data_IF_404603711711
#
_entry.id   IF_404603711711
#
_cell.length_a   1.000
_cell.length_b   1.000
_cell.length_c   1.000
_cell.angle_alpha   90.00
_cell.angle_beta   90.00
_cell.angle_gamma   90.00
#
_symmetry.space_group_name_H-M   'P 1'
#
loop_
_entity.id
_entity.type
_entity.pdbx_description
1 polymer ?
#
# COMPACT_ATOMS: atom_id res chain seq x y z
N UNK A 1 -10.67 -8.47 0.18
CA UNK A 1 -11.44 -8.88 1.03
C UNK A 1 -12.81 -7.99 1.21
N UNK A 2 -12.24 -6.53 1.01
CA UNK A 2 -13.53 -5.46 0.89
C UNK A 2 -14.36 -5.77 -0.71
N UNK A 3 -13.39 -6.59 -1.83
CA UNK A 3 -13.61 -6.85 -2.95
C UNK A 3 -15.09 -7.73 -2.89
N UNK A 4 -15.18 -8.56 -1.47
CA UNK A 4 -16.21 -9.70 -1.72
C UNK A 4 -17.54 -8.87 -1.17
N UNK A 5 -17.23 -7.95 -0.22
CA UNK A 5 -18.49 -7.14 0.22
C UNK A 5 -19.15 -6.28 -0.92
N UNK A 6 -19.05 -5.54 -1.20
CA UNK A 6 -18.91 -4.69 -2.50
C UNK A 6 -18.33 -4.43 -3.64
N UNK A 7 -18.47 -5.31 -4.80
CA UNK A 7 -17.72 -4.80 -6.48
C UNK A 7 -17.93 -3.47 -6.49
N UNK A 8 -16.89 -3.03 -6.68
CA UNK A 8 -16.18 -1.73 -7.34
C UNK A 8 -16.41 -1.85 -8.68
N UNK A 9 -16.84 -2.17 -9.33
CA UNK A 9 -17.44 -2.62 -10.86
C UNK A 9 -19.14 -2.27 -10.83
N UNK A 10 -19.76 -2.04 -9.51
CA UNK A 10 -20.82 -2.27 -9.79
C UNK A 10 -21.43 -0.81 -8.92
N UNK A 11 -20.89 -0.25 -7.55
CA UNK A 11 -21.03 0.87 -6.89
C UNK A 11 -19.69 1.29 -6.16
N UNK A 12 -18.91 2.36 -7.02
CA UNK A 12 -17.50 2.96 -6.58
C UNK A 12 -17.60 3.99 -5.45
N UNK A 13 -18.60 4.21 -5.21
CA UNK A 13 -19.07 5.40 -4.41
C UNK A 13 -19.48 4.58 -3.02
N UNK A 14 -19.89 3.46 -2.89
CA UNK A 14 -20.06 2.79 -1.69
C UNK A 14 -19.03 1.98 -1.13
N UNK A 15 -18.44 1.38 -2.27
CA UNK A 15 -16.88 0.62 -2.01
C UNK A 15 -15.63 1.56 -1.26
N UNK A 16 -15.87 3.06 -1.65
CA UNK A 16 -15.34 4.29 -1.21
C UNK A 16 -14.74 4.24 0.12
N UNK A 17 -16.48 4.63 0.53
CA UNK A 17 -17.10 4.55 2.14
C UNK A 17 -16.77 3.50 2.40
N UNK A 18 -17.12 2.14 2.15
CA UNK A 18 -16.49 1.07 3.04
C UNK A 18 -15.27 1.29 3.25
N UNK A 19 -14.11 1.37 2.33
CA UNK A 19 -12.71 1.40 2.22
C UNK A 19 -12.34 2.62 3.81
N UNK A 20 -13.12 3.99 3.75
CA UNK A 20 -12.49 5.18 4.72
C UNK A 20 -13.08 4.54 6.22
N UNK A 21 -14.60 3.78 6.08
CA UNK A 21 -14.61 3.42 7.38
C UNK A 21 -14.00 2.22 8.63
N UNK A 22 -13.05 1.22 6.88
CA UNK A 22 -12.70 0.46 6.94
C UNK A 22 -11.43 0.96 8.43
N UNK A 23 -10.54 2.37 7.16
CA UNK A 23 -9.60 2.94 7.58
C UNK A 23 -9.72 3.36 9.38
N UNK A 24 -11.12 4.21 9.37
CA UNK A 24 -11.34 4.72 10.48
C UNK A 24 -11.35 3.60 11.78
N UNK A 25 -11.99 2.31 11.83
CA UNK A 25 -11.73 1.31 12.23
C UNK A 25 -10.12 1.11 12.83
N UNK A 26 -9.37 0.84 11.44
CA UNK A 26 -7.94 0.67 11.65
C UNK A 26 -7.00 1.68 12.68
N UNK A 27 -7.97 2.80 12.22
CA UNK A 27 -7.08 4.04 13.20
C UNK A 27 -7.66 4.05 14.56
N UNK A 28 -8.45 3.38 14.88
CA UNK A 28 -9.24 3.42 16.24
C UNK A 28 -8.40 2.82 17.00
N UNK A 29 -8.60 1.56 16.56
CA UNK A 29 -8.07 0.21 17.23
C UNK A 29 -6.52 0.39 17.72
N UNK A 30 -6.16 0.99 16.19
CA UNK A 30 -4.28 1.04 16.12
C UNK A 30 -4.08 2.43 17.58
N UNK A 31 -4.52 3.55 17.81
CA UNK A 31 -4.68 4.49 18.40
C UNK A 31 -4.95 3.83 20.14
N UNK A 32 -6.34 3.00 19.81
CA UNK A 32 -6.29 2.25 21.59
C UNK A 32 -5.11 1.18 21.86
N UNK A 33 -4.71 0.83 20.85
CA UNK A 33 -3.21 -0.35 21.24
C UNK A 33 -1.98 0.35 21.37
N UNK A 34 -2.12 1.60 20.90
CA UNK A 34 -0.82 2.58 21.38
C UNK A 34 -1.02 3.33 22.88
N UNK A 35 -2.30 3.75 22.91
CA UNK A 35 -2.55 4.20 24.32
C UNK A 35 -2.53 3.32 25.57
N UNK A 36 -2.90 1.90 25.05
CA UNK A 36 -2.94 1.24 26.32
C UNK A 36 -1.55 0.25 26.63
N UNK A 37 -0.52 0.63 25.70
CA UNK A 37 1.11 0.31 25.20
C UNK A 37 1.18 -1.11 25.48
N UNK A 38 0.04 -1.84 24.36
CA UNK A 38 0.23 -2.89 24.17
C UNK A 38 1.15 -3.66 22.62
N UNK A 39 2.21 -2.48 22.80
CA UNK A 39 3.75 -2.20 22.25
C UNK A 39 4.30 -3.90 22.34
N UNK A 40 4.21 -3.81 24.09
CA UNK A 40 4.58 -5.19 24.97
C UNK A 40 4.01 -6.31 24.31
N UNK A 41 2.92 -6.58 23.28
CA UNK A 41 2.82 -8.01 23.11
C UNK A 41 3.39 -8.42 21.74
N UNK A 42 4.20 -7.03 20.77
CA UNK A 42 4.93 -7.04 19.89
C UNK A 42 6.59 -8.00 20.34
N UNK A 43 7.06 -8.00 21.31
CA UNK A 43 8.10 -8.42 22.07
C UNK A 43 8.16 -9.81 22.16
N UNK A 44 7.05 -10.30 22.03
CA UNK A 44 6.52 -11.85 22.23
C UNK A 44 6.30 -12.56 20.75
N UNK A 45 6.59 -11.79 20.01
CA UNK A 45 6.63 -12.28 18.90
C UNK A 45 8.40 -12.34 18.06
N UNK A 46 8.73 -13.78 17.88
CA UNK A 46 9.92 -14.28 17.49
C UNK A 46 9.95 -13.35 16.33
N UNK A 47 11.30 -12.67 16.09
CA UNK A 47 12.04 -12.16 15.05
C UNK A 47 11.83 -12.80 14.33
N UNK A 48 12.00 -14.04 13.86
CA UNK A 48 11.78 -15.40 12.61
C UNK A 48 10.56 -15.04 12.37
N UNK A 49 9.46 -14.99 12.66
CA UNK A 49 7.95 -14.69 12.55
C UNK A 49 7.64 -13.20 11.73
N UNK A 50 8.08 -12.24 12.51
CA UNK A 50 7.50 -10.80 11.93
C UNK A 50 8.94 -10.63 10.19
N UNK A 51 10.09 -11.52 10.18
CA UNK A 51 11.05 -11.54 8.82
C UNK A 51 9.72 -12.21 8.18
N UNK A 52 9.64 -13.36 8.39
CA UNK A 52 9.05 -14.17 7.67
C UNK A 52 7.53 -13.78 6.99
N UNK A 53 6.77 -12.81 7.61
CA UNK A 53 5.53 -12.20 7.09
C UNK A 53 6.13 -11.28 6.35
N UNK A 54 6.89 -10.08 6.91
CA UNK A 54 7.34 -9.57 5.73
C UNK A 54 8.00 -9.82 4.36
N UNK A 55 8.83 -11.04 4.31
CA UNK A 55 9.57 -11.56 3.07
C UNK A 55 8.05 -12.11 2.54
N UNK A 56 7.42 -12.83 2.83
CA UNK A 56 6.03 -13.52 2.24
C UNK A 56 5.14 -12.04 1.90
N UNK A 57 4.85 -11.28 2.35
CA UNK A 57 4.25 -10.15 1.86
C UNK A 57 5.09 -9.23 0.87
N UNK A 58 6.45 -9.52 0.80
CA UNK A 58 7.35 -8.65 -0.29
C UNK A 58 6.92 -9.94 -1.34
N UNK A 59 7.06 -10.86 -1.13
CA UNK A 59 7.14 -11.37 -2.32
C UNK A 59 5.32 -12.10 -3.28
N UNK A 60 4.55 -11.87 -2.54
CA UNK A 60 3.50 -11.56 -2.99
C UNK A 60 2.97 -10.29 -3.69
N UNK A 61 3.49 -8.93 -2.89
CA UNK A 61 3.77 -8.11 -3.60
C UNK A 61 4.74 -7.37 -5.21
N UNK A 62 5.78 -8.21 -5.28
CA UNK A 62 6.27 -8.56 -6.47
C UNK A 62 5.41 -9.19 -7.44
N UNK A 63 5.16 -10.84 -7.22
CA UNK A 63 4.04 -11.25 -8.00
C UNK A 63 3.22 -10.82 -8.67
N UNK A 64 2.57 -9.39 -8.11
CA UNK A 64 1.34 -8.90 -7.75
C UNK A 64 1.99 -7.92 -9.11
N UNK A 65 2.76 -7.37 -8.81
CA UNK A 65 3.81 -5.96 -9.77
C UNK A 65 4.13 -6.58 -11.13
N UNK A 66 4.15 -7.71 -11.02
CA UNK A 66 4.62 -8.83 -12.76
C UNK A 66 3.29 -9.11 -13.17
N UNK A 67 2.29 -9.11 -12.55
CA UNK A 67 0.94 -9.34 -13.54
C UNK A 67 0.98 -7.82 -14.23
N UNK A 68 1.04 -6.70 -13.44
CA UNK A 68 0.67 -5.75 -14.33
C UNK A 68 1.83 -5.43 -15.29
N UNK A 69 3.01 -5.81 -15.08
CA UNK A 69 3.93 -5.75 -15.90
C UNK A 69 4.02 -6.52 -17.28
N UNK A 70 3.16 -7.92 -17.41
CA UNK A 70 2.74 -8.95 -18.62
C UNK A 70 1.69 -8.70 -19.18
N UNK A 71 0.75 -7.88 -18.46
CA UNK A 71 -0.34 -7.85 -18.99
C UNK A 71 -1.52 -8.94 -19.23
N UNK A 72 -0.93 -9.90 -18.44
CA UNK A 72 -1.60 -11.46 -18.62
C UNK A 72 -3.01 -11.28 -17.93
N UNK A 73 -4.41 -11.05 -18.15
CA UNK A 73 -5.30 -11.35 -17.44
C UNK A 73 -5.95 -12.75 -16.56
N UNK A 74 -5.10 -13.45 -17.06
CA UNK A 74 -5.18 -15.32 -16.62
C UNK A 74 -4.14 -15.89 -16.45
N UNK A 75 -3.29 -16.03 -15.23
CA UNK A 75 -2.05 -16.75 -15.17
C UNK A 75 -2.21 -18.00 -14.75
N UNK A 76 -3.47 -19.28 -15.50
CA UNK A 76 -3.74 -20.17 -15.22
C UNK A 76 -3.39 -21.63 -15.95
N UNK A 77 -2.45 -21.10 -17.15
CA UNK A 77 -1.59 -21.88 -17.74
C UNK A 77 -0.45 -22.51 -17.62
N UNK A 78 -0.07 -23.62 -17.49
CA UNK A 78 0.84 -24.64 -16.62
C UNK A 78 2.33 -24.00 -16.90
N UNK A 79 2.55 -23.14 -17.67
CA UNK A 79 3.94 -22.97 -18.43
C UNK A 79 4.87 -21.62 -18.28
N UNK A 80 4.06 -20.97 -17.33
CA UNK A 80 4.50 -19.48 -17.08
C UNK A 80 4.96 -19.49 -15.77
N UNK A 81 4.78 -20.43 -14.53
CA UNK A 81 5.20 -20.41 -13.16
C UNK A 81 6.44 -21.05 -13.23
N UNK A 82 7.25 -21.51 -14.14
CA UNK A 82 8.59 -22.56 -14.21
C UNK A 82 9.66 -20.93 -14.81
N UNK A 83 8.55 -20.46 -15.53
CA UNK A 83 10.07 -19.08 -15.98
C UNK A 83 9.74 -17.64 -15.22
N UNK A 84 8.90 -17.82 -14.15
CA UNK A 84 8.90 -16.62 -13.47
C UNK A 84 9.25 -17.34 -12.26
N UNK A 85 9.42 -18.27 -11.82
CA UNK A 85 9.87 -18.69 -10.28
C UNK A 85 11.73 -18.97 -10.90
N UNK A 86 12.31 -19.35 -12.50
CA UNK A 86 14.01 -18.95 -12.72
C UNK A 86 14.03 -17.43 -12.49
N UNK A 87 13.48 -16.77 -13.03
CA UNK A 87 13.60 -15.69 -13.14
C UNK A 87 13.97 -14.87 -11.89
N UNK A 88 12.87 -15.24 -10.72
CA UNK A 88 13.01 -14.69 -9.36
C UNK A 88 14.56 -15.53 -9.01
N UNK A 89 15.00 -16.73 -9.63
CA UNK A 89 15.75 -17.44 -8.58
C UNK A 89 17.29 -16.97 -8.96
N UNK A 90 17.26 -16.10 -10.12
CA UNK A 90 18.27 -15.61 -10.53
C UNK A 90 18.46 -14.81 -10.51
N UNK A 91 17.43 -13.86 -10.12
CA UNK A 91 17.89 -12.27 -9.61
C UNK A 91 17.72 -12.38 -7.53
N UNK A 92 17.34 -13.47 -6.86
CA UNK A 92 18.05 -13.86 -5.39
C UNK A 92 18.80 -14.38 -5.67
N UNK A 93 20.19 -15.29 -6.63
CA UNK A 93 21.16 -15.69 -6.38
C UNK A 93 22.42 -14.99 -6.49
N UNK A 94 21.66 -13.85 -7.66
CA UNK A 94 22.67 -12.97 -8.12
C UNK A 94 22.29 -11.39 -7.68
N UNK A 95 22.28 -10.85 -6.12
CA UNK A 95 22.39 -9.64 -5.94
C UNK A 95 23.39 -8.74 -6.24
N UNK A 96 23.19 -8.30 -7.29
CA UNK A 96 24.25 -7.02 -8.29
C UNK A 96 24.95 -6.47 -7.11
N UNK A 97 26.15 -5.85 -7.19
CA UNK A 97 26.23 -5.07 -6.17
C UNK A 97 26.27 -4.08 -6.06
N UNK A 98 25.42 -3.76 -4.97
CA UNK A 98 24.56 -2.67 -4.51
C UNK A 98 25.92 -1.75 -4.39
N UNK A 99 26.07 -0.38 -4.94
CA UNK A 99 26.92 0.46 -4.68
C UNK A 99 26.22 1.49 -3.54
N UNK A 100 26.24 1.63 -2.33
CA UNK A 100 25.83 2.11 -1.36
C UNK A 100 25.47 3.81 -1.93
N UNK A 101 26.30 4.31 -2.86
CA UNK A 101 26.13 5.95 -3.15
C UNK A 101 25.41 5.78 -4.46
N UNK A 102 24.95 4.96 -4.92
CA UNK A 102 23.32 4.67 -5.46
C UNK A 102 22.18 4.67 -5.03
N UNK A 103 22.07 4.81 -3.78
CA UNK A 103 20.74 4.50 -2.82
C UNK A 103 20.19 5.71 -3.11
N UNK A 104 20.29 6.88 -3.33
CA UNK A 104 19.41 8.04 -3.60
C UNK A 104 18.50 7.84 -4.92
N UNK A 105 19.56 6.93 -5.79
CA UNK A 105 18.46 6.41 -6.79
C UNK A 105 17.32 5.60 -6.63
N UNK A 106 17.87 4.94 -5.96
CA UNK A 106 16.52 4.06 -5.20
C UNK A 106 15.39 4.83 -5.02
N UNK A 107 15.47 5.89 -3.96
CA UNK A 107 14.36 6.73 -3.48
C UNK A 107 13.44 7.66 -4.85
N UNK A 108 14.68 8.15 -5.97
CA UNK A 108 14.17 9.10 -6.61
C UNK A 108 13.01 8.14 -8.06
N UNK A 109 13.96 7.20 -8.32
CA UNK A 109 13.32 5.82 -8.87
C UNK A 109 12.27 5.65 -9.52
N UNK A 110 10.91 5.67 -8.91
CA UNK A 110 9.46 5.55 -8.91
C UNK A 110 9.41 6.76 -9.48
N UNK A 111 9.94 8.14 -9.31
CA UNK A 111 9.83 9.46 -9.58
C UNK A 111 9.89 9.21 -11.63
N UNK A 112 11.07 9.34 -11.40
CA UNK A 112 12.19 8.62 -12.20
C UNK A 112 11.55 7.80 -13.69
N UNK A 113 10.97 6.66 -13.06
CA UNK A 113 10.04 5.60 -14.03
C UNK A 113 9.39 6.55 -14.55
N UNK A 114 8.47 6.76 -13.98
CA UNK A 114 6.73 7.49 -14.12
C UNK A 114 7.32 8.81 -15.36
N UNK A 115 8.20 9.52 -15.00
CA UNK A 115 8.47 10.26 -16.14
C UNK A 115 8.71 9.99 -17.52
N UNK A 116 9.66 8.89 -17.17
CA UNK A 116 10.24 8.29 -18.63
C UNK A 116 9.38 7.95 -19.55
N UNK A 117 8.48 6.89 -18.25
CA UNK A 117 7.47 6.20 -19.25
C UNK A 117 5.97 7.05 -19.74
N UNK A 118 6.10 7.98 -18.88
CA UNK A 118 4.69 9.40 -19.63
C UNK A 118 5.34 9.69 -20.77
N UNK A 119 6.45 10.54 -20.82
CA UNK A 119 7.51 10.63 -21.98
C UNK A 119 7.56 9.68 -23.43
N UNK A 120 7.77 8.58 -23.41
CA UNK A 120 7.95 7.23 -23.94
C UNK A 120 6.77 7.22 -24.51
N UNK A 121 5.04 7.13 -23.85
CA UNK A 121 3.99 6.82 -24.00
C UNK A 121 3.86 8.30 -25.16
N UNK A 122 3.97 9.47 -24.87
CA UNK A 122 3.67 10.81 -25.21
C UNK A 122 4.38 10.28 -27.04
N UNK A 123 5.21 10.26 -27.42
CA UNK A 123 5.91 10.38 -28.46
C UNK A 123 5.52 9.02 -29.00
N UNK A 124 5.60 7.83 -28.66
CA UNK A 124 4.54 6.44 -29.31
C UNK A 124 3.00 6.48 -29.45
N UNK A 125 2.69 7.69 -29.36
CA UNK A 125 1.13 7.89 -29.37
C UNK A 125 0.19 6.49 -29.47
N UNK A 126 0.65 5.51 -27.90
CA UNK A 126 0.49 4.13 -27.83
C UNK A 126 -1.32 4.13 -27.31
N UNK A 127 -1.61 5.90 -27.09
CA UNK A 127 -3.25 5.53 -26.70
C UNK A 127 -4.15 5.07 -27.78
N UNK A 128 -3.40 5.18 -29.16
CA UNK A 128 -3.80 4.42 -30.59
C UNK A 128 -3.75 3.00 -30.20
N UNK A 129 -3.13 2.15 -29.26
CA UNK A 129 -2.44 0.80 -29.48
C UNK A 129 -2.90 0.14 -28.77
N UNK A 130 -4.27 0.26 -28.07
CA UNK A 130 -4.55 -0.74 -27.40
C UNK A 130 -4.10 -0.50 -25.55
N UNK A 131 -3.35 0.28 -25.20
CA UNK A 131 -2.92 0.75 -24.14
C UNK A 131 -3.61 1.24 -23.37
N UNK A 132 -3.87 0.21 -22.17
CA UNK A 132 -4.98 0.89 -20.75
C UNK A 132 -4.54 2.32 -20.26
N UNK A 133 -4.97 3.43 -21.07
CA UNK A 133 -4.38 4.88 -20.04
C UNK A 133 -5.79 4.99 -19.26
N UNK A 134 -5.10 5.77 -17.90
CA UNK A 134 -5.99 6.33 -17.45
C UNK A 134 -6.05 7.63 -18.04
N UNK A 135 -7.30 7.98 -18.33
CA UNK A 135 -8.06 9.02 -19.18
C UNK A 135 -8.34 10.28 -18.01
N UNK A 136 -8.81 10.43 -17.59
CA UNK A 136 -9.81 11.43 -16.92
C UNK A 136 -9.51 11.11 -15.45
N UNK A 137 -8.38 11.42 -14.29
CA UNK A 137 -8.83 11.55 -13.40
C UNK A 137 -10.05 12.88 -13.01
N UNK A 138 -10.98 13.23 -11.98
CA UNK A 138 -11.31 14.42 -11.52
C UNK A 138 -10.33 14.96 -10.85
N UNK A 139 -9.40 16.08 -11.36
CA UNK A 139 -9.20 17.00 -10.52
C UNK A 139 -9.89 17.75 -9.10
N UNK A 140 -9.27 17.45 -8.18
CA UNK A 140 -9.69 18.78 -6.96
C UNK A 140 -9.71 18.02 -5.98
N UNK A 141 -9.55 18.53 -4.40
CA UNK A 141 -9.59 17.86 -3.17
C UNK A 141 -10.55 17.37 -3.01
N UNK A 142 -10.52 16.16 -2.62
CA UNK A 142 -11.89 15.47 -1.97
C UNK A 142 -12.29 16.23 -0.89
N UNK A 143 -13.41 16.14 -0.73
CA UNK A 143 -14.04 17.23 0.42
C UNK A 143 -13.60 16.52 1.57
N UNK A 144 -13.91 17.11 3.10
CA UNK A 144 -13.63 15.95 4.38
C UNK A 144 -14.44 14.79 4.25
N UNK A 145 -13.33 13.41 4.81
CA UNK A 145 -13.98 12.58 4.54
C UNK A 145 -15.32 12.03 5.72
N UNK A 146 -15.29 12.97 6.65
CA UNK A 146 -16.16 13.55 7.78
C UNK A 146 -17.40 12.69 6.91
N UNK A 147 -18.04 13.43 5.89
CA UNK A 147 -19.56 13.23 5.37
C UNK A 147 -19.59 12.36 4.13
N UNK A 148 -18.58 11.23 4.47
CA UNK A 148 -18.57 9.89 3.80
C UNK A 148 -18.51 8.71 4.71
N UNK A 149 -18.61 8.95 5.99
CA UNK A 149 -18.70 7.60 6.93
C UNK A 149 -20.21 7.58 6.87
N UNK A 150 -20.51 6.45 6.40
CA UNK A 150 -21.30 5.76 6.42
C UNK A 150 -21.48 4.54 8.02
N UNK A 151 -22.23 5.23 8.98
CA UNK A 151 -22.46 4.15 10.25
C UNK A 151 -23.64 3.15 9.69
N UNK A 152 -24.54 3.42 9.25
CA UNK A 152 -25.79 2.49 8.72
C UNK A 152 -25.22 1.52 7.90
N UNK A 153 -24.02 1.04 7.59
CA UNK A 153 -24.16 0.18 6.81
C UNK A 153 -24.25 -1.27 6.88
N UNK A 154 -25.00 -2.25 6.38
CA UNK A 154 -25.14 -3.43 6.83
C UNK A 154 -23.54 -4.24 7.38
N UNK A 155 -22.14 -4.13 6.22
CA UNK A 155 -21.01 -4.61 6.02
C UNK A 155 -20.22 -4.29 7.64
N UNK A 156 -21.09 -3.27 8.55
CA UNK A 156 -20.13 -2.66 9.32
C UNK A 156 -19.40 -3.03 10.31
N UNK A 157 -20.23 -4.00 10.77
CA UNK A 157 -19.22 -5.85 11.60
C UNK A 157 -18.42 -6.17 11.04
N UNK A 158 -18.15 -6.18 9.44
CA UNK A 158 -17.09 -7.14 8.58
C UNK A 158 -16.07 -6.46 8.36
N UNK A 159 -16.54 -4.68 8.16
CA UNK A 159 -15.31 -3.73 8.39
C UNK A 159 -14.65 -3.73 9.73
N UNK A 160 -15.17 -3.48 10.56
CA UNK A 160 -14.98 -3.25 12.21
C UNK A 160 -13.44 -4.94 12.20
N UNK A 161 -13.90 -6.07 11.63
CA UNK A 161 -13.02 -7.13 12.16
C UNK A 161 -11.64 -6.81 11.10
N UNK A 162 -12.00 -6.26 9.66
CA UNK A 162 -10.78 -6.15 8.69
C UNK A 162 -9.78 -5.08 9.41
N UNK A 163 -10.63 -4.02 9.98
CA UNK A 163 -9.95 -2.48 10.56
C UNK A 163 -9.34 -2.98 11.84
N UNK A 164 -9.77 -4.39 12.58
CA UNK A 164 -8.48 -4.79 13.62
C UNK A 164 -7.72 -5.74 13.25
N UNK A 165 -7.99 -6.61 12.40
CA UNK A 165 -6.67 -7.47 11.60
C UNK A 165 -5.70 -6.53 11.06
N UNK A 166 -5.84 -5.65 10.82
CA UNK A 166 -5.31 -4.58 9.84
C UNK A 166 -4.40 -3.28 10.91
N UNK A 167 -4.99 -3.25 12.36
CA UNK A 167 -4.59 -2.74 13.28
C UNK A 167 -3.42 -3.77 13.78
N UNK A 168 -3.81 -5.04 14.02
CA UNK A 168 -2.69 -5.93 15.07
C UNK A 168 -1.69 -6.10 13.82
N UNK A 169 -2.00 -6.20 12.82
CA UNK A 169 -0.68 -6.24 11.55
C UNK A 169 0.22 -4.81 11.70
N UNK A 170 -0.48 -3.79 11.75
CA UNK A 170 -0.06 -2.92 11.46
C UNK A 170 1.10 -2.52 13.26
N UNK A 171 0.94 -3.20 14.40
CA UNK A 171 1.47 -3.35 15.72
C UNK A 171 2.23 -3.84 15.36
N UNK A 172 2.74 -5.07 14.22
CA UNK A 172 3.76 -6.01 14.17
C UNK A 172 4.64 -5.21 13.68
N UNK A 173 4.47 -4.56 12.89
CA UNK A 173 5.52 -3.34 12.21
C UNK A 173 5.77 -2.03 12.44
N UNK A 174 7.71 -2.12 12.94
CA UNK A 174 7.84 -1.36 14.24
C UNK A 174 7.64 0.19 15.03
N UNK A 175 8.05 0.15 15.75
CA UNK A 175 6.93 1.32 16.81
C UNK A 175 7.16 3.09 16.18
N UNK A 176 7.65 3.15 15.20
CA UNK A 176 8.16 4.22 14.01
C UNK A 176 7.04 4.16 13.36
N UNK A 177 6.14 2.87 12.41
CA UNK A 177 4.98 3.06 11.91
C UNK A 177 4.28 3.30 12.33
N UNK A 178 3.84 3.34 13.56
CA UNK A 178 2.42 3.81 14.46
C UNK A 178 2.41 5.36 14.12
N UNK A 179 3.99 5.80 14.51
CA UNK A 179 3.43 7.46 14.82
C UNK A 179 2.95 8.23 13.00
N UNK A 180 3.41 7.04 11.69
CA UNK A 180 3.31 7.32 11.05
C UNK A 180 1.52 7.50 10.65
N UNK A 181 0.80 5.78 11.03
CA UNK A 181 -0.01 5.66 10.73
C UNK A 181 -0.98 6.79 11.54
N UNK A 182 -0.51 7.06 12.71
CA UNK A 182 -1.44 7.60 13.43
C UNK A 182 -1.69 9.13 12.97
N UNK A 183 -0.48 9.26 12.62
CA UNK A 183 -0.55 10.66 11.47
C UNK A 183 -1.52 10.86 10.16
N UNK A 184 -1.37 9.43 9.79
CA UNK A 184 -2.74 9.36 8.63
C UNK A 184 -3.90 9.47 9.27
N UNK A 185 -4.09 8.68 10.45
CA UNK A 185 -5.41 8.76 10.73
C UNK A 185 -6.35 10.38 11.08
N UNK A 186 -5.22 10.83 11.52
CA UNK A 186 -6.05 12.05 12.24
C UNK A 186 -6.05 13.08 11.14
N UNK A 187 -4.94 12.62 9.91
CA UNK A 187 -4.88 13.82 8.64
C UNK A 187 -5.96 13.49 7.98
N UNK A 188 -6.45 12.09 7.47
CA UNK A 188 -7.21 11.87 6.69
C UNK A 188 -9.43 12.16 7.17
N UNK A 189 -9.14 12.22 8.75
CA UNK A 189 -9.96 12.44 9.09
C UNK A 189 -10.32 14.10 9.75
N UNK A 190 -9.78 15.05 9.57
CA UNK A 190 -9.68 15.83 9.95
C UNK A 190 -9.63 16.94 8.80
N UNK A 191 -8.51 16.34 7.70
CA UNK A 191 -8.47 17.36 6.08
C UNK A 191 -9.07 16.99 5.34
N UNK A 192 -8.35 15.86 5.15
CA UNK A 192 -8.69 14.90 3.31
C UNK A 192 -7.91 13.82 3.17
N UNK A 193 -8.30 12.78 2.57
CA UNK A 193 -7.39 11.83 2.34
C UNK A 193 -5.97 12.04 1.69
N UNK A 194 -6.04 12.79 0.49
CA UNK A 194 -4.74 13.52 0.22
C UNK A 194 -3.91 14.42 0.97
N UNK A 195 -4.62 15.31 1.90
CA UNK A 195 -3.47 15.73 2.95
C UNK A 195 -3.16 14.83 3.91
N UNK A 196 -3.85 14.23 4.13
CA UNK A 196 -3.14 12.81 5.38
C UNK A 196 -2.06 11.67 4.46
N UNK A 197 -2.41 11.49 3.97
CA UNK A 197 -1.46 10.66 2.53
C UNK A 197 -0.30 11.24 2.66
N UNK A 198 -0.20 12.57 2.52
CA UNK A 198 1.32 13.23 2.11
C UNK A 198 1.86 13.38 3.53
N UNK A 199 0.98 13.61 4.48
CA UNK A 199 1.53 13.79 5.70
C UNK A 199 2.19 12.39 5.89
N UNK A 200 1.78 11.52 5.74
CA UNK A 200 2.09 10.01 6.21
C UNK A 200 3.72 9.58 5.60
N UNK A 201 3.47 9.86 3.95
CA UNK A 201 4.32 10.28 2.96
C UNK A 201 5.79 10.97 3.82
N UNK A 202 5.47 12.05 4.38
CA UNK A 202 6.59 13.06 4.86
C UNK A 202 7.49 12.54 6.15
N UNK A 203 6.17 12.10 6.89
CA UNK A 203 6.63 11.13 8.13
C UNK A 203 8.08 10.18 7.56
N UNK A 204 7.21 9.42 6.67
CA UNK A 204 8.21 7.94 6.22
C UNK A 204 9.61 8.29 5.99
N UNK A 205 9.18 9.15 5.20
CA UNK A 205 10.17 9.61 3.87
C UNK A 205 11.53 10.53 5.70
N UNK A 206 10.79 11.52 6.36
CA UNK A 206 11.81 12.00 6.89
C UNK A 206 12.60 10.88 8.12
N UNK A 207 11.68 9.77 8.65
CA UNK A 207 11.93 8.69 9.46
C UNK A 207 12.96 7.88 8.48
N UNK A 208 12.75 7.52 7.38
CA UNK A 208 13.77 7.18 6.39
C UNK A 208 15.08 7.33 6.60
N UNK A 209 14.82 8.92 6.00
CA UNK A 209 16.49 9.73 5.93
C UNK A 209 17.03 9.60 7.31
N UNK A 210 16.39 9.72 8.51
CA UNK A 210 16.98 9.96 9.69
C UNK A 210 17.91 8.46 10.41
N UNK A 211 17.24 7.36 9.75
CA UNK A 211 17.78 5.79 9.72
C UNK A 211 19.30 5.88 8.82
N UNK A 212 19.29 6.53 8.05
CA UNK A 212 20.22 6.24 7.78
C UNK A 212 21.56 7.55 7.35
N UNK A 213 21.55 8.12 8.54
CA UNK A 213 22.44 9.28 9.31
C UNK A 213 22.45 8.46 10.41
N UNK A 214 22.25 7.30 11.16
CA UNK A 214 23.10 6.53 12.05
C UNK A 214 23.77 5.46 11.74
#
# INVERSE_FOLDING_TARGET
>A
MMEKLVDPATDPVGYTKLILLATLFAGIFQTSFGLLRLGFLVDFLSHAAIVGFVAGAAIVIGLQQLKGLLGITNFLTKTDIVSVMKAVWEAVHNPGKRKKKLFWLASISPLVSVVVSTLIVFITRADKNGVKIVKHVKGGLNPRSIHQLDFNNPYIGEVAKIGLVVAVVALTVDKIDFLACAGAFFGVLFASVEIGLLAAVIIATSISAHSLLK
#
